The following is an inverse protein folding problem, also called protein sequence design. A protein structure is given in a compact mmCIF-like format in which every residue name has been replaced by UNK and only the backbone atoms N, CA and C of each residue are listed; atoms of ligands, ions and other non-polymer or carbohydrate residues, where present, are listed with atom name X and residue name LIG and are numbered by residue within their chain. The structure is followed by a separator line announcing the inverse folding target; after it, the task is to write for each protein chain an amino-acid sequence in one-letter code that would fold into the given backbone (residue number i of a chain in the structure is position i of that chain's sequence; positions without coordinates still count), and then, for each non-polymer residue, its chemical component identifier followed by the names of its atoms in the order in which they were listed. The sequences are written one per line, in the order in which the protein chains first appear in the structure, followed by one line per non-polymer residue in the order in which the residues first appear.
data_IF_816796416114
#
_entry.id   IF_816796416114
#
_cell.length_a   1.000
_cell.length_b   1.000
_cell.length_c   1.000
_cell.angle_alpha   90.00
_cell.angle_beta   90.00
_cell.angle_gamma   90.00
#
_symmetry.space_group_name_H-M   'P 1'
#
loop_
_entity.id
_entity.type
_entity.pdbx_description
1 polymer ?
#
# COMPACT_ATOMS: atom_id res chain seq x y z
N UNK A 1 33.29 28.05 16.21
CA UNK A 1 32.30 26.92 16.29
C UNK A 1 32.47 26.53 14.71
N UNK A 2 32.25 25.87 14.21
CA UNK A 2 33.23 24.91 13.13
C UNK A 2 31.31 25.26 11.77
N UNK A 3 31.24 25.96 11.08
CA UNK A 3 29.85 25.67 10.37
C UNK A 3 30.02 24.55 9.59
N UNK A 4 28.38 24.20 9.52
CA UNK A 4 28.22 22.78 9.17
C UNK A 4 27.85 23.04 7.30
N UNK A 5 28.67 22.05 6.46
CA UNK A 5 28.55 22.43 5.07
C UNK A 5 27.19 22.67 4.57
N UNK A 6 26.74 23.12 3.49
CA UNK A 6 25.27 23.24 3.26
C UNK A 6 24.87 21.65 2.79
N UNK A 7 25.35 20.82 2.52
CA UNK A 7 24.92 19.65 2.18
C UNK A 7 24.63 19.00 3.35
N UNK A 8 25.13 19.05 4.74
CA UNK A 8 24.58 18.76 5.98
C UNK A 8 23.53 19.06 6.06
N UNK A 9 23.18 20.32 5.78
CA UNK A 9 22.21 21.40 6.38
C UNK A 9 20.81 20.49 5.18
N UNK A 10 20.90 20.55 4.08
CA UNK A 10 20.12 19.76 3.08
C UNK A 10 19.45 18.75 3.37
N UNK A 11 20.52 17.43 3.89
CA UNK A 11 19.98 16.21 4.21
C UNK A 11 19.45 16.09 5.69
N UNK A 12 19.69 16.92 6.77
CA UNK A 12 18.53 17.36 7.86
C UNK A 12 17.21 17.90 8.24
N UNK A 13 17.04 18.69 6.58
CA UNK A 13 15.87 19.15 6.38
C UNK A 13 14.95 17.68 5.19
N UNK A 14 15.25 16.77 4.98
CA UNK A 14 14.65 15.27 4.21
C UNK A 14 14.10 14.50 5.29
N UNK A 15 15.33 14.35 6.82
CA UNK A 15 15.15 13.60 7.61
C UNK A 15 13.93 13.55 8.72
N UNK A 16 13.58 15.17 8.36
CA UNK A 16 12.80 16.01 9.68
C UNK A 16 13.15 14.52 11.10
N UNK A 17 14.43 15.65 11.82
CA UNK A 17 14.72 14.26 12.67
C UNK A 17 14.57 15.92 13.65
N UNK A 18 13.31 15.17 14.71
CA UNK A 18 12.91 16.10 15.52
C UNK A 18 13.92 16.34 16.54
N UNK A 19 14.93 17.60 16.88
CA UNK A 19 15.91 17.95 17.62
C UNK A 19 14.75 18.31 18.95
N UNK A 20 14.73 17.65 19.67
CA UNK A 20 13.69 17.95 20.83
C UNK A 20 14.72 19.28 21.63
N UNK A 21 13.99 20.63 21.35
CA UNK A 21 14.52 21.55 22.42
C UNK A 21 12.90 20.94 23.44
N UNK A 22 13.43 20.69 24.76
CA UNK A 22 12.72 20.58 25.53
C UNK A 22 12.10 21.97 26.02
N UNK A 23 11.03 22.39 26.34
CA UNK A 23 10.65 23.91 26.50
C UNK A 23 10.67 23.39 28.58
N UNK A 24 11.23 24.40 28.62
CA UNK A 24 11.66 24.81 30.32
C UNK A 24 10.62 25.09 30.84
N UNK A 25 9.95 24.18 31.95
CA UNK A 25 8.87 24.71 32.89
C UNK A 25 9.29 25.94 33.63
N UNK A 26 8.40 26.37 33.59
CA UNK A 26 8.60 27.94 35.12
C UNK A 26 7.83 27.16 35.92
N UNK A 27 8.88 27.71 36.98
CA UNK A 27 8.61 27.44 38.45
C UNK A 27 7.34 28.15 38.86
N UNK A 28 6.60 27.76 39.61
CA UNK A 28 5.38 28.62 40.22
C UNK A 28 5.76 28.17 41.59
N UNK A 29 6.00 29.38 42.04
CA UNK A 29 6.10 29.34 44.02
C UNK A 29 4.91 29.15 44.41
N UNK A 30 4.64 28.38 45.65
CA UNK A 30 3.77 28.22 46.31
C UNK A 30 3.60 29.55 47.17
N UNK A 31 1.73 29.71 47.25
CA UNK A 31 1.68 30.73 47.77
C UNK A 31 -0.01 30.26 48.74
N UNK A 32 -0.39 29.97 50.09
CA UNK A 32 -0.74 29.28 50.89
C UNK A 32 -2.31 30.24 50.45
N UNK A 33 -3.34 30.11 50.45
CA UNK A 33 -4.34 29.93 51.38
C UNK A 33 -5.41 29.47 51.55
N UNK A 34 -5.91 28.62 52.51
CA UNK A 34 -7.16 28.61 53.64
C UNK A 34 -8.41 29.39 52.68
N UNK A 35 -9.63 29.24 52.36
CA UNK A 35 -10.75 29.29 52.53
C UNK A 35 -11.51 29.33 51.18
N UNK A 36 -12.28 28.31 50.80
CA UNK A 36 -13.57 28.49 50.45
C UNK A 36 -14.14 27.10 50.00
N UNK A 37 -14.73 26.79 51.11
CA UNK A 37 -15.74 24.82 50.90
C UNK A 37 -16.60 25.50 49.61
N UNK A 38 -15.78 24.80 48.61
CA UNK A 38 -17.17 24.45 47.38
C UNK A 38 -17.77 23.31 47.19
N UNK A 39 -18.51 22.94 46.60
CA UNK A 39 -18.64 21.28 47.10
C UNK A 39 -17.71 20.49 45.65
N UNK A 40 -17.20 19.44 46.04
CA UNK A 40 -16.33 18.78 44.99
C UNK A 40 -17.08 18.54 43.93
N UNK A 41 -16.70 19.17 43.17
CA UNK A 41 -16.50 19.29 41.22
C UNK A 41 -16.48 17.72 41.11
N UNK A 42 -17.58 16.86 40.92
CA UNK A 42 -17.10 15.55 40.71
C UNK A 42 -16.78 15.31 38.93
N UNK A 43 -15.13 15.42 39.15
CA UNK A 43 -14.70 15.15 38.08
C UNK A 43 -15.10 13.99 36.68
N UNK A 44 -15.92 14.59 36.39
CA UNK A 44 -16.34 13.27 35.27
C UNK A 44 -17.26 14.33 33.83
N UNK A 45 -16.46 14.37 33.14
CA UNK A 45 -17.15 15.04 31.81
C UNK A 45 -18.45 14.52 31.06
N UNK A 46 -18.95 12.85 31.38
CA UNK A 46 -20.02 12.48 30.48
C UNK A 46 -21.24 12.37 31.66
N UNK A 47 -21.87 13.46 30.58
CA UNK A 47 -23.60 13.47 30.86
C UNK A 47 -24.11 12.11 31.26
N UNK A 48 -24.92 12.74 32.34
CA UNK A 48 -25.52 10.64 32.61
C UNK A 48 -26.69 10.29 31.88
N UNK A 49 -26.36 8.97 30.92
CA UNK A 49 -26.90 8.64 30.50
C UNK A 49 -28.39 8.51 30.68
N UNK A 50 -29.50 8.87 30.32
CA UNK A 50 -31.08 8.95 30.21
C UNK A 50 -31.10 7.30 30.15
N UNK A 51 -32.08 6.86 31.10
CA UNK A 51 -32.41 5.33 31.17
C UNK A 51 -33.14 5.05 30.06
N UNK A 52 -32.87 4.14 29.23
CA UNK A 52 -33.54 3.71 27.63
C UNK A 52 -34.28 3.14 28.02
N UNK A 53 -35.87 3.82 27.09
CA UNK A 53 -36.59 3.33 27.59
C UNK A 53 -36.97 1.76 27.11
N UNK A 54 -37.69 0.84 27.45
CA UNK A 54 -37.56 -0.33 27.61
C UNK A 54 -38.55 -1.12 25.84
N UNK A 55 -39.20 -0.17 25.48
CA UNK A 55 -40.05 -0.59 24.46
C UNK A 55 -39.81 0.28 23.14
N UNK A 56 -38.18 1.12 23.22
CA UNK A 56 -37.81 1.42 21.65
C UNK A 56 -37.70 0.58 20.37
N UNK A 57 -38.74 1.08 19.56
CA UNK A 57 -38.09 0.06 18.02
C UNK A 57 -36.66 -0.19 17.95
N UNK A 58 -36.25 -1.55 17.44
CA UNK A 58 -35.06 -1.56 17.70
C UNK A 58 -34.88 -0.68 15.93
N UNK A 59 -33.68 0.21 15.57
CA UNK A 59 -33.58 0.80 14.85
C UNK A 59 -32.76 -0.16 14.16
N UNK A 60 -33.12 0.28 12.66
CA UNK A 60 -32.60 -0.31 11.06
C UNK A 60 -31.18 -1.18 11.57
N UNK A 61 -31.91 -2.63 11.33
CA UNK A 61 -30.75 -3.80 11.75
C UNK A 61 -28.83 -3.64 10.67
N UNK A 62 -29.48 -2.69 9.36
CA UNK A 62 -28.51 -2.50 8.52
C UNK A 62 -27.76 -1.12 8.77
N UNK A 63 -28.59 -0.24 9.43
CA UNK A 63 -27.97 1.30 9.89
C UNK A 63 -26.80 0.73 11.16
N UNK A 64 -27.14 -0.15 12.14
CA UNK A 64 -26.65 -0.73 13.14
C UNK A 64 -25.56 -1.79 12.51
N UNK A 65 -25.65 -1.82 11.91
CA UNK A 65 -24.23 -2.90 11.06
C UNK A 65 -23.36 -2.39 10.31
N UNK A 66 -24.06 -1.02 9.42
CA UNK A 66 -23.29 0.07 9.25
C UNK A 66 -22.49 1.20 10.37
N UNK A 67 -23.36 1.46 11.40
CA UNK A 67 -22.67 2.08 12.40
C UNK A 67 -21.20 1.17 13.48
N UNK A 68 -21.82 -0.02 13.05
CA UNK A 68 -20.71 -1.03 13.79
C UNK A 68 -19.18 -1.33 12.88
N UNK A 69 -19.62 -1.83 11.67
CA UNK A 69 -18.19 -1.45 10.42
C UNK A 69 -17.62 0.01 10.57
N UNK A 70 -18.26 0.74 10.87
CA UNK A 70 -17.84 2.23 10.54
C UNK A 70 -16.86 2.74 12.07
N UNK A 71 -17.61 2.22 13.10
CA UNK A 71 -16.98 2.51 14.31
C UNK A 71 -16.48 1.22 14.98
N UNK A 72 -16.14 0.76 14.63
CA UNK A 72 -15.58 -0.25 15.05
C UNK A 72 -14.68 -0.58 16.71
N UNK A 73 -15.24 -0.84 17.95
CA UNK A 73 -14.98 -0.56 18.87
C UNK A 73 -13.67 -1.64 19.33
N UNK A 74 -13.41 -2.46 18.52
CA UNK A 74 -12.53 -3.48 18.69
C UNK A 74 -11.00 -3.36 17.88
N UNK A 75 -11.04 -2.13 17.18
CA UNK A 75 -9.92 -1.58 16.87
C UNK A 75 -8.61 -1.14 17.49
N UNK A 76 -7.88 -2.16 17.48
CA UNK A 76 -6.97 -2.54 18.66
C UNK A 76 -5.67 -0.97 18.87
N UNK A 77 -5.09 -0.43 19.66
CA UNK A 77 -4.53 0.49 20.18
C UNK A 77 -3.66 0.45 19.17
N UNK A 78 -2.58 1.51 19.08
CA UNK A 78 -1.52 1.54 18.10
C UNK A 78 -0.23 0.52 19.10
N UNK A 79 0.20 0.02 17.83
CA UNK A 79 1.32 -1.10 18.70
C UNK A 79 2.34 -0.11 19.00
N UNK A 80 2.69 -0.26 20.33
CA UNK A 80 3.53 -0.01 20.91
C UNK A 80 5.14 -1.07 21.00
N UNK A 81 6.16 -0.60 19.96
CA UNK A 81 7.73 -1.10 20.29
C UNK A 81 8.70 -1.17 21.39
N UNK A 82 9.32 -1.91 21.74
CA UNK A 82 10.91 -1.75 22.00
C UNK A 82 11.61 -1.51 21.71
N UNK A 83 12.93 -0.62 22.11
CA UNK A 83 13.70 -0.54 21.36
C UNK A 83 14.52 -1.30 20.28
N UNK A 84 14.58 -2.47 20.67
CA UNK A 84 15.08 -3.89 20.38
C UNK A 84 14.34 -4.36 19.24
N UNK A 85 12.84 -4.46 19.57
CA UNK A 85 11.66 -4.70 18.66
C UNK A 85 11.51 -3.83 17.33
N UNK A 86 11.45 -1.76 18.01
CA UNK A 86 11.31 -1.49 16.78
C UNK A 86 12.67 -1.78 15.99
N UNK A 87 13.87 -1.86 16.36
CA UNK A 87 15.35 -2.41 15.21
C UNK A 87 14.96 -3.46 14.19
N UNK A 88 14.25 -4.47 14.94
CA UNK A 88 14.13 -5.50 14.03
C UNK A 88 12.91 -5.45 12.76
N UNK A 89 12.05 -4.89 13.05
CA UNK A 89 11.02 -4.84 12.56
C UNK A 89 11.43 -3.85 11.85
N UNK A 90 12.12 -2.91 11.60
CA UNK A 90 12.78 -1.60 10.52
C UNK A 90 13.80 -2.10 9.95
N UNK A 91 14.66 -3.29 10.09
CA UNK A 91 15.77 -3.93 9.46
C UNK A 91 14.87 -4.88 8.55
N UNK A 92 13.87 -5.94 8.95
CA UNK A 92 13.00 -6.88 8.00
C UNK A 92 12.11 -5.63 6.80
N UNK A 93 11.90 -4.26 7.56
CA UNK A 93 11.28 -3.78 6.37
C UNK A 93 12.01 -2.65 5.65
N UNK A 94 12.95 -3.00 5.93
CA UNK A 94 14.30 -1.97 5.16
C UNK A 94 13.94 -2.95 3.93
N UNK A 95 14.91 -4.53 4.27
CA UNK A 95 15.56 -5.39 3.76
C UNK A 95 14.17 -5.94 2.63
N UNK A 96 13.17 -5.63 3.24
CA UNK A 96 12.00 -6.18 2.05
C UNK A 96 11.14 -4.94 1.36
N UNK A 97 11.74 -4.00 1.65
CA UNK A 97 11.21 -2.66 0.54
C UNK A 97 13.11 -2.54 -0.45
N UNK A 98 13.74 -3.25 0.02
CA UNK A 98 15.12 -3.77 -0.94
C UNK A 98 14.50 -4.76 -1.66
N UNK A 99 14.51 -5.41 -1.54
CA UNK A 99 13.98 -6.61 -2.26
C UNK A 99 13.19 -6.47 -3.56
N UNK A 100 12.23 -5.31 -2.78
CA UNK A 100 10.70 -5.19 -4.12
C UNK A 100 11.58 -4.20 -4.85
N UNK A 101 12.30 -3.35 -4.43
CA UNK A 101 13.19 -2.71 -5.91
C UNK A 101 13.92 -3.32 -6.50
N UNK A 102 14.60 -4.19 -6.20
CA UNK A 102 15.34 -5.31 -6.94
C UNK A 102 14.29 -5.71 -7.92
N UNK A 103 13.36 -6.48 -7.42
CA UNK A 103 12.26 -7.30 -8.29
C UNK A 103 11.41 -6.42 -9.32
N UNK A 104 11.48 -5.21 -8.76
CA UNK A 104 10.70 -4.02 -9.74
C UNK A 104 12.15 -4.25 -10.72
N UNK A 105 12.90 -3.59 -10.67
CA UNK A 105 13.71 -3.26 -11.22
C UNK A 105 14.67 -4.36 -12.12
N UNK A 106 14.46 -5.78 -11.91
CA UNK A 106 14.70 -6.59 -12.47
C UNK A 106 13.34 -7.07 -13.49
N UNK A 107 12.27 -6.97 -13.45
CA UNK A 107 11.02 -6.96 -13.98
C UNK A 107 10.91 -5.84 -15.23
N UNK A 108 11.78 -4.86 -15.03
CA UNK A 108 11.85 -3.54 -15.98
C UNK A 108 12.97 -3.56 -16.99
N UNK A 109 13.83 -4.26 -16.42
CA UNK A 109 15.13 -4.97 -17.69
C UNK A 109 14.83 -5.66 -18.44
N UNK A 110 13.73 -6.98 -17.95
CA UNK A 110 13.55 -7.98 -18.78
C UNK A 110 12.45 -7.38 -20.03
N UNK A 111 12.03 -6.12 -19.30
CA UNK A 111 10.13 -5.96 -20.18
C UNK A 111 11.56 -5.05 -21.36
N UNK A 112 12.50 -4.24 -21.03
CA UNK A 112 13.51 -4.02 -22.35
C UNK A 112 14.09 -4.51 -22.83
N UNK A 113 14.29 -5.84 -22.31
CA UNK A 113 15.90 -6.81 -23.65
C UNK A 113 14.09 -7.07 -24.29
N UNK A 114 13.47 -8.07 -23.61
CA UNK A 114 12.31 -8.18 -24.70
C UNK A 114 11.55 -7.46 -25.62
N UNK A 115 11.66 -5.87 -25.04
CA UNK A 115 11.12 -4.47 -26.06
C UNK A 115 12.62 -4.43 -27.53
N UNK A 116 13.86 -4.57 -26.71
CA UNK A 116 14.93 -4.47 -27.58
C UNK A 116 14.95 -5.16 -28.83
N UNK A 117 15.01 -6.91 -28.22
CA UNK A 117 14.70 -7.85 -29.43
C UNK A 117 13.69 -7.94 -29.87
N UNK A 118 12.80 -7.39 -29.84
CA UNK A 118 11.38 -6.94 -30.58
C UNK A 118 11.39 -5.99 -31.62
N UNK A 119 12.49 -4.87 -31.25
CA UNK A 119 12.49 -3.45 -31.94
C UNK A 119 13.61 -4.51 -33.10
N UNK A 120 15.28 -5.39 -32.48
CA UNK A 120 15.67 -5.55 -33.76
C UNK A 120 14.96 -6.57 -34.47
N UNK A 121 13.98 -7.33 -34.55
CA UNK A 121 13.53 -7.90 -35.21
C UNK A 121 12.68 -7.61 -36.14
N UNK A 122 11.89 -6.42 -35.85
CA UNK A 122 10.97 -5.78 -36.66
C UNK A 122 11.96 -4.91 -37.44
N UNK A 123 12.93 -4.71 -37.65
CA UNK A 123 14.10 -3.87 -38.18
C UNK A 123 14.66 -4.41 -39.31
N UNK A 124 15.13 -5.79 -38.70
CA UNK A 124 15.35 -6.60 -39.92
C UNK A 124 15.01 -7.35 -40.86
N UNK A 125 13.32 -6.90 -40.22
CA UNK A 125 12.01 -7.34 -41.24
C UNK A 125 12.02 -6.00 -42.18
N UNK A 126 12.26 -4.92 -41.92
CA UNK A 126 11.82 -3.95 -42.49
C UNK A 126 13.10 -3.59 -43.83
N UNK A 127 14.24 -3.88 -43.37
CA UNK A 127 15.80 -3.78 -44.50
C UNK A 127 16.29 -4.67 -44.64
N UNK A 128 16.19 -5.88 -44.20
CA UNK A 128 16.76 -7.19 -44.33
C UNK A 128 16.24 -8.11 -44.96
N UNK A 129 14.66 -8.43 -45.25
CA UNK A 129 14.17 -9.19 -45.72
C UNK A 129 14.07 -9.10 -47.19
N UNK A 130 14.64 -8.16 -47.77
CA UNK A 130 14.56 -7.92 -49.24
C UNK A 130 13.16 -7.46 -49.83
N UNK A 131 11.94 -7.28 -49.36
CA UNK A 131 10.80 -7.43 -50.04
C UNK A 131 10.40 -5.82 -50.04
N UNK A 132 11.11 -5.27 -49.83
CA UNK A 132 10.81 -3.74 -49.64
C UNK A 132 9.93 -3.23 -48.40
N UNK A 133 9.80 -3.72 -47.33
CA UNK A 133 9.38 -3.91 -45.73
C UNK A 133 7.89 -4.27 -45.85
N UNK A 134 7.45 -5.34 -47.27
CA UNK A 134 5.86 -5.37 -46.79
C UNK A 134 5.42 -6.72 -46.07
N UNK A 135 6.69 -7.18 -44.72
CA UNK A 135 6.53 -8.10 -44.08
C UNK A 135 6.06 -7.23 -42.73
N UNK A 136 6.71 -6.31 -43.00
CA UNK A 136 7.02 -5.15 -41.56
C UNK A 136 5.56 -4.42 -41.48
N UNK A 137 5.25 -3.94 -42.61
CA UNK A 137 4.09 -3.59 -42.69
C UNK A 137 3.15 -3.98 -42.69
N UNK A 138 2.73 -5.46 -42.83
CA UNK A 138 1.87 -6.09 -42.13
C UNK A 138 1.78 -6.85 -41.13
N UNK A 139 2.97 -7.03 -40.16
CA UNK A 139 3.15 -7.49 -38.85
C UNK A 139 2.62 -6.01 -38.12
N UNK A 140 2.70 -5.11 -38.47
CA UNK A 140 2.24 -3.85 -37.64
C UNK A 140 1.13 -3.45 -37.91
N UNK A 141 0.47 -4.19 -38.45
CA UNK A 141 -1.44 -4.25 -38.44
C UNK A 141 -1.67 -4.26 -37.21
N UNK A 142 -2.23 -4.11 -36.52
CA UNK A 142 -3.38 -3.78 -35.21
C UNK A 142 -4.97 -4.52 -35.57
N UNK A 143 -5.37 -4.78 -36.76
CA UNK A 143 -6.42 -5.34 -36.28
C UNK A 143 -6.93 -6.56 -35.51
N UNK A 144 -8.17 -6.52 -35.26
CA UNK A 144 -8.55 -7.58 -33.86
C UNK A 144 -7.89 -7.13 -32.72
N UNK A 145 -6.53 -6.88 -32.19
CA UNK A 145 -5.84 -6.18 -30.97
C UNK A 145 -6.62 -5.74 -30.00
N UNK A 146 -7.93 -4.88 -30.19
CA UNK A 146 -8.48 -3.98 -29.53
C UNK A 146 -9.92 -4.40 -29.52
N UNK A 147 -10.69 -5.45 -30.19
CA UNK A 147 -11.61 -6.13 -30.30
C UNK A 147 -11.65 -7.52 -29.85
N UNK A 148 -10.59 -8.47 -30.19
CA UNK A 148 -11.10 -10.10 -29.31
C UNK A 148 -10.53 -10.13 -28.55
N UNK A 149 -9.85 -9.34 -28.18
CA UNK A 149 -8.52 -9.22 -26.73
C UNK A 149 -8.03 -11.00 -26.60
N UNK A 150 -7.73 -11.23 -24.71
CA UNK A 150 -6.82 -12.57 -25.36
C UNK A 150 -8.05 -13.48 -25.15
N UNK A 151 -7.46 -15.01 -25.40
CA UNK A 151 -8.56 -15.98 -25.68
C UNK A 151 -8.80 -16.26 -23.74
N UNK A 152 -10.14 -16.37 -23.34
CA UNK A 152 -10.34 -16.43 -21.98
C UNK A 152 -9.75 -17.72 -21.48
N UNK A 153 -9.80 -18.71 -22.24
CA UNK A 153 -8.47 -20.08 -21.73
C UNK A 153 -7.62 -19.56 -21.25
N UNK A 154 -6.41 -18.50 -22.05
CA UNK A 154 -5.61 -18.26 -21.43
C UNK A 154 -5.25 -17.70 -20.38
N UNK A 155 -6.10 -16.81 -19.85
CA UNK A 155 -6.54 -15.94 -18.74
C UNK A 155 -6.26 -16.66 -17.34
N UNK A 156 -5.81 -18.03 -17.03
CA UNK A 156 -5.66 -18.69 -15.86
C UNK A 156 -4.71 -17.98 -15.04
N UNK A 157 -4.92 -17.91 -13.95
CA UNK A 157 -4.43 -17.08 -13.41
C UNK A 157 -3.30 -18.65 -12.14
N UNK A 158 -2.02 -18.18 -11.98
CA UNK A 158 -1.55 -19.44 -11.43
C UNK A 158 -2.10 -19.81 -10.11
N UNK A 159 -2.33 -20.72 -9.53
CA UNK A 159 -2.77 -21.76 -8.49
C UNK A 159 -1.57 -22.04 -7.41
N UNK A 160 -1.59 -21.86 -6.20
CA UNK A 160 -0.76 -23.17 -5.12
C UNK A 160 -0.08 -24.39 -5.61
N UNK A 161 -1.41 -24.59 -5.92
CA UNK A 161 -1.15 -26.25 -6.34
C UNK A 161 -1.70 -26.43 -7.96
N UNK A 162 -1.12 -28.13 -8.31
CA UNK A 162 -1.81 -28.24 -9.66
C UNK A 162 -3.15 -28.41 -9.75
N UNK A 163 -4.11 -29.03 -10.15
CA UNK A 163 -5.23 -29.67 -10.67
C UNK A 163 -4.75 -31.08 -10.72
N UNK A 164 -5.83 -31.78 -10.20
CA UNK A 164 -5.76 -33.43 -10.34
C UNK A 164 -5.56 -33.82 -11.79
N UNK A 165 -5.72 -33.02 -12.44
CA UNK A 165 -5.64 -33.39 -14.17
C UNK A 165 -4.89 -32.93 -14.81
N UNK A 166 -4.57 -31.66 -14.27
CA UNK A 166 -3.01 -30.71 -14.82
C UNK A 166 -3.51 -30.44 -16.17
N UNK A 167 -2.75 -30.95 -16.69
CA UNK A 167 -3.04 -30.34 -18.23
C UNK A 167 -3.96 -31.19 -19.25
N UNK A 168 -5.04 -31.07 -20.15
CA UNK A 168 -5.61 -31.47 -21.05
C UNK A 168 -4.82 -32.08 -22.35
N UNK A 169 -4.50 -33.23 -22.37
CA UNK A 169 -3.61 -33.93 -23.51
C UNK A 169 -4.60 -34.08 -24.65
N UNK A 170 -5.64 -34.11 -24.64
CA UNK A 170 -7.30 -34.48 -25.30
C UNK A 170 -7.59 -33.12 -25.69
N UNK A 171 -7.16 -32.21 -26.17
CA UNK A 171 -7.83 -31.11 -26.15
C UNK A 171 -8.05 -31.34 -27.86
N UNK A 172 -8.77 -31.25 -28.33
CA UNK A 172 -9.60 -31.09 -29.89
C UNK A 172 -10.33 -29.74 -30.56
N UNK A 173 -10.31 -29.45 -31.22
CA UNK A 173 -10.97 -27.87 -31.68
C UNK A 173 -12.39 -28.54 -32.27
N UNK A 174 -12.80 -27.96 -31.51
CA UNK A 174 -14.52 -28.25 -31.70
C UNK A 174 -14.57 -28.33 -33.14
N UNK A 175 -14.75 -28.81 -33.94
CA UNK A 175 -15.82 -28.64 -35.36
C UNK A 175 -17.38 -28.10 -35.24
N UNK A 176 -17.14 -27.10 -35.68
CA UNK A 176 -18.56 -26.04 -35.52
C UNK A 176 -19.27 -26.40 -37.19
#
# INVERSE_FOLDING_TARGET
MRSLSPILASLANALKIPLSSAPTRPSITQLSNELLKKPARTFTTTNPLLKRKTNAPRGDRRVTLIRYFLWHPLTPRPLRFSRTRFLRHWTIHRAWQLHQAQQRNARELELQRQWQAMNAACEELRTGAGDGGKLFRKSMNKRAVFTDLFPIEYGRLQTEGPSQEGWNHEWKRMVK
#
